data_IF_384284636084
#
_entry.id   IF_384284636084
#
_cell.length_a   1.000
_cell.length_b   1.000
_cell.length_c   1.000
_cell.angle_alpha   90.00
_cell.angle_beta   90.00
_cell.angle_gamma   90.00
#
_symmetry.space_group_name_H-M   'P 1'
#
loop_
_entity.id
_entity.type
_entity.pdbx_description
1 polymer ?
#
# COMPACT_ATOMS: atom_id res chain seq x y z
N UNK A 1 4.77 -19.05 24.96
CA UNK A 1 5.19 -18.09 24.74
C UNK A 1 4.53 -16.54 25.33
N UNK A 2 4.62 -16.84 26.82
CA UNK A 2 4.03 -15.42 27.46
C UNK A 2 4.91 -15.03 28.34
N UNK A 3 5.78 -15.77 29.02
CA UNK A 3 6.79 -15.06 29.93
C UNK A 3 7.98 -14.73 29.60
N UNK A 4 8.65 -15.57 28.70
CA UNK A 4 10.42 -15.21 28.12
C UNK A 4 9.64 -13.49 27.34
N UNK A 5 9.02 -13.56 26.69
CA UNK A 5 8.70 -11.99 26.14
C UNK A 5 8.45 -11.24 26.90
N UNK A 6 7.81 -10.73 27.61
CA UNK A 6 7.90 -10.37 28.84
C UNK A 6 9.22 -9.91 29.84
N UNK A 7 9.61 -10.77 30.20
CA UNK A 7 11.20 -10.71 31.06
C UNK A 7 12.33 -10.23 29.93
N UNK A 8 12.27 -10.48 28.15
CA UNK A 8 12.58 -9.44 27.56
C UNK A 8 12.22 -8.29 27.26
N UNK A 9 11.01 -7.70 27.42
CA UNK A 9 10.47 -6.23 27.23
C UNK A 9 11.50 -5.78 28.32
N UNK A 10 11.38 -6.58 29.45
CA UNK A 10 11.80 -5.59 30.65
C UNK A 10 13.36 -5.50 30.78
N UNK A 11 14.03 -6.57 30.40
CA UNK A 11 15.07 -6.19 30.13
C UNK A 11 15.52 -5.22 29.15
N UNK A 12 15.04 -4.88 28.30
CA UNK A 12 15.45 -3.95 27.09
C UNK A 12 15.26 -2.32 27.72
N UNK A 13 14.43 -2.33 28.29
CA UNK A 13 14.18 -1.25 29.28
C UNK A 13 15.11 -0.59 29.98
N UNK A 14 15.67 -1.90 30.80
CA UNK A 14 16.57 -1.47 31.81
C UNK A 14 17.64 -1.81 30.94
N UNK A 15 17.95 -1.89 30.00
CA UNK A 15 19.67 -1.64 29.93
C UNK A 15 19.44 -0.29 28.82
N UNK A 16 17.94 -0.12 27.85
CA UNK A 16 18.33 1.61 27.95
C UNK A 16 18.08 2.47 28.86
N UNK A 17 17.87 2.64 30.08
CA UNK A 17 17.86 3.26 31.34
C UNK A 17 19.52 3.01 32.24
N UNK A 18 20.17 2.59 31.63
CA UNK A 18 21.33 2.20 32.18
C UNK A 18 22.46 2.84 31.11
N UNK A 19 22.09 3.13 29.93
CA UNK A 19 22.83 3.37 28.29
C UNK A 19 21.99 4.08 27.86
N UNK A 20 21.61 5.39 27.71
CA UNK A 20 20.92 5.50 26.09
C UNK A 20 21.35 4.97 25.11
N UNK A 21 22.58 5.12 24.55
CA UNK A 21 23.47 4.82 23.56
C UNK A 21 22.64 2.96 23.08
N UNK A 22 22.44 1.96 24.57
CA UNK A 22 21.45 0.63 23.64
C UNK A 22 20.10 1.10 23.62
N UNK A 23 19.71 1.72 22.75
CA UNK A 23 18.56 2.32 22.28
C UNK A 23 18.42 2.00 20.67
N UNK A 24 19.72 1.54 20.33
CA UNK A 24 19.66 0.81 18.93
C UNK A 24 19.35 -0.42 18.96
N UNK A 25 19.52 -1.46 19.82
CA UNK A 25 18.76 -2.76 20.29
C UNK A 25 17.52 -2.76 20.14
N UNK A 26 16.97 -2.06 20.43
CA UNK A 26 15.42 -1.58 20.62
C UNK A 26 14.77 -1.46 19.32
N UNK A 27 15.78 -0.51 18.37
CA UNK A 27 15.24 -0.24 17.09
C UNK A 27 15.39 -1.73 16.51
N UNK A 28 16.24 -2.86 16.80
CA UNK A 28 15.98 -3.67 15.62
C UNK A 28 15.19 -4.90 15.54
N UNK A 29 14.15 -4.88 16.49
CA UNK A 29 12.80 -5.36 16.81
C UNK A 29 11.58 -4.76 16.18
N UNK A 30 10.67 -5.82 16.59
CA UNK A 30 8.49 -4.96 15.99
C UNK A 30 8.58 -4.05 17.14
N UNK A 31 8.91 -3.57 18.24
CA UNK A 31 8.59 -2.89 19.07
C UNK A 31 9.65 -1.90 18.50
N UNK A 32 10.79 -1.48 18.15
CA UNK A 32 11.46 -0.68 17.40
C UNK A 32 11.19 0.38 16.12
N UNK A 33 10.83 -0.95 15.54
CA UNK A 33 9.78 -0.60 13.94
C UNK A 33 8.94 0.00 14.73
N UNK A 34 8.14 -0.09 15.67
CA UNK A 34 7.02 0.91 15.94
C UNK A 34 6.96 1.77 16.56
N UNK A 35 8.43 2.33 17.22
CA UNK A 35 8.93 3.61 17.58
C UNK A 35 9.01 4.09 16.22
N UNK A 36 9.92 3.64 15.41
CA UNK A 36 10.15 4.47 14.10
C UNK A 36 9.27 4.73 13.49
N UNK A 37 8.00 4.06 13.47
CA UNK A 37 6.91 4.10 12.69
C UNK A 37 6.23 5.57 13.59
N UNK A 38 6.22 5.12 14.92
CA UNK A 38 5.62 6.59 15.78
C UNK A 38 6.05 7.95 15.32
N UNK A 39 7.69 7.57 15.48
CA UNK A 39 8.76 9.17 15.48
C UNK A 39 8.22 9.66 14.09
N UNK A 40 8.23 8.71 12.99
CA UNK A 40 8.02 8.99 11.09
C UNK A 40 6.60 9.53 11.42
N UNK A 41 5.48 8.76 12.01
CA UNK A 41 3.84 9.40 11.59
C UNK A 41 3.41 10.96 12.06
N UNK A 42 4.90 11.54 13.03
CA UNK A 42 4.78 12.84 13.54
C UNK A 42 5.32 13.83 12.46
N UNK A 43 6.16 13.28 11.49
CA UNK A 43 6.90 13.92 10.76
C UNK A 43 5.95 14.67 9.61
N UNK A 44 6.07 15.81 9.18
CA UNK A 44 4.99 16.46 8.43
C UNK A 44 5.55 15.94 6.64
N UNK A 45 6.99 15.57 6.36
CA UNK A 45 7.04 14.99 5.15
C UNK A 45 6.32 13.57 5.24
N UNK A 46 6.04 12.94 5.95
CA UNK A 46 5.76 11.69 5.93
C UNK A 46 4.19 11.93 6.17
N UNK A 47 3.56 12.57 6.95
CA UNK A 47 2.16 12.84 6.83
C UNK A 47 1.87 14.09 5.43
N UNK A 48 2.53 14.46 4.80
CA UNK A 48 2.41 15.01 3.68
C UNK A 48 2.53 14.42 2.43
N UNK A 49 3.49 12.90 2.69
CA UNK A 49 3.62 11.64 1.48
C UNK A 49 1.98 11.21 2.04
N UNK A 50 1.72 11.15 3.02
CA UNK A 50 0.53 10.08 2.86
C UNK A 50 -1.02 11.13 2.93
N UNK A 51 -0.78 12.28 3.23
CA UNK A 51 -2.29 13.03 3.23
C UNK A 51 -2.16 13.64 1.71
N UNK A 52 -1.19 13.85 0.67
CA UNK A 52 -1.61 13.97 -0.68
C UNK A 52 -2.26 13.29 -1.26
N UNK A 53 -3.86 13.92 -0.97
CA UNK A 53 -5.06 13.72 -2.04
C UNK A 53 -5.15 13.97 -2.65
N UNK A 54 -4.59 13.01 -4.15
CA UNK A 54 -4.59 13.51 -5.39
C UNK A 54 -5.96 12.61 -5.61
N UNK A 55 -6.27 13.97 -6.19
CA UNK A 55 -7.81 13.75 -6.68
C UNK A 55 -7.81 13.41 -8.51
N UNK A 56 -7.24 12.24 -8.77
CA UNK A 56 -6.77 11.99 -10.26
C UNK A 56 -8.35 12.11 -10.71
N UNK A 57 -8.66 12.63 -11.61
CA UNK A 57 -9.79 12.13 -13.00
C UNK A 57 -9.30 11.12 -14.20
N UNK A 58 -9.72 10.26 -14.79
CA UNK A 58 -9.41 9.56 -15.58
C UNK A 58 -11.11 9.68 -16.38
N UNK A 59 -10.79 9.32 -18.05
CA UNK A 59 -11.68 9.28 -18.63
C UNK A 59 -11.59 7.88 -18.64
N UNK A 60 -12.38 7.20 -18.97
CA UNK A 60 -13.05 5.55 -18.96
C UNK A 60 -12.11 5.37 -20.84
N UNK A 61 -12.33 5.88 -21.24
CA UNK A 61 -11.14 5.73 -22.70
C UNK A 61 -10.07 5.49 -22.75
N UNK A 62 -9.51 6.04 -21.09
CA UNK A 62 -8.15 6.28 -21.23
C UNK A 62 -7.40 4.81 -20.81
N UNK A 63 -8.66 3.76 -19.94
CA UNK A 63 -8.23 2.51 -19.67
C UNK A 63 -7.69 1.82 -20.77
N UNK A 64 -6.66 1.30 -20.73
CA UNK A 64 -6.20 0.25 -21.20
C UNK A 64 -6.40 -1.12 -20.88
N UNK A 65 -6.47 -1.38 -20.13
CA UNK A 65 -6.45 -3.25 -19.80
C UNK A 65 -7.50 -3.26 -18.57
N UNK A 66 -8.22 -3.98 -18.44
CA UNK A 66 -8.71 -4.20 -16.56
C UNK A 66 -8.19 -5.78 -16.24
N UNK A 67 -7.71 -5.62 -15.45
CA UNK A 67 -7.09 -6.75 -14.83
C UNK A 67 -8.19 -7.18 -13.14
N UNK A 68 -8.46 -8.54 -13.71
CA UNK A 68 -9.85 -9.40 -12.24
C UNK A 68 -8.61 -9.93 -11.39
N UNK A 69 -8.40 -9.60 -10.43
CA UNK A 69 -8.00 -10.52 -9.36
C UNK A 69 -8.86 -11.07 -8.25
N UNK A 70 -9.51 -12.12 -8.42
CA UNK A 70 -10.80 -12.79 -7.68
C UNK A 70 -10.14 -13.11 -6.66
N UNK A 71 -8.80 -13.91 -6.58
CA UNK A 71 -8.34 -14.17 -4.85
C UNK A 71 -8.20 -12.82 -4.30
N UNK A 72 -8.34 -11.58 -4.59
CA UNK A 72 -8.08 -10.93 -3.48
C UNK A 72 -9.29 -9.74 -3.45
N UNK A 73 -10.31 -10.02 -4.29
CA UNK A 73 -11.22 -9.34 -4.76
C UNK A 73 -11.21 -7.64 -5.23
N UNK A 74 -9.94 -7.61 -5.96
CA UNK A 74 -9.04 -6.65 -6.60
C UNK A 74 -9.48 -6.60 -8.01
N UNK A 75 -9.86 -5.19 -8.50
CA UNK A 75 -9.87 -4.92 -10.10
C UNK A 75 -9.21 -3.67 -10.01
N UNK A 76 -7.69 -4.25 -11.24
CA UNK A 76 -6.72 -2.85 -11.34
C UNK A 76 -7.19 -2.60 -12.57
N UNK A 77 -6.78 -1.18 -12.68
CA UNK A 77 -7.32 -0.56 -14.19
C UNK A 77 -5.94 -0.18 -14.58
N UNK A 78 -5.59 -0.54 -16.09
CA UNK A 78 -4.01 -0.03 -16.41
C UNK A 78 -4.52 1.24 -17.35
N UNK A 79 -3.66 2.35 -17.70
CA UNK A 79 -3.61 3.62 -17.93
C UNK A 79 -2.22 4.03 -18.64
N UNK A 80 -2.18 5.14 -19.04
CA UNK A 80 -0.92 5.28 -19.62
C UNK A 80 -0.73 6.74 -18.58
N UNK A 81 0.27 6.97 -18.05
CA UNK A 81 1.27 8.23 -17.51
C UNK A 81 2.16 8.55 -17.90
N UNK A 82 2.34 10.08 -17.88
CA UNK A 82 3.58 10.46 -18.53
C UNK A 82 4.34 11.06 -17.41
N UNK A 83 5.76 10.57 -17.23
CA UNK A 83 6.65 10.42 -16.19
C UNK A 83 7.76 11.95 -16.95
N UNK A 84 7.40 12.66 -16.20
CA UNK A 84 8.09 14.00 -16.42
C UNK A 84 9.76 13.79 -16.28
N UNK A 85 10.14 13.30 -15.36
CA UNK A 85 11.44 13.03 -15.07
C UNK A 85 12.12 11.96 -15.80
N UNK A 86 11.33 11.06 -16.42
CA UNK A 86 11.89 10.09 -17.46
C UNK A 86 11.59 10.51 -18.60
N UNK A 87 10.88 11.86 -18.98
CA UNK A 87 10.56 12.33 -20.31
C UNK A 87 9.55 11.00 -21.13
N UNK A 88 8.84 9.73 -20.72
CA UNK A 88 8.43 8.55 -20.82
C UNK A 88 7.11 8.43 -20.63
N UNK A 89 6.45 7.97 -21.71
CA UNK A 89 4.94 7.43 -21.31
C UNK A 89 4.86 6.03 -20.42
N UNK A 90 4.25 5.78 -19.34
CA UNK A 90 4.52 4.65 -18.67
C UNK A 90 3.61 3.99 -18.03
N UNK A 91 3.19 2.64 -18.21
CA UNK A 91 2.05 2.41 -18.09
C UNK A 91 2.18 2.39 -16.57
N UNK A 92 0.60 2.77 -15.68
CA UNK A 92 0.06 2.75 -14.75
C UNK A 92 -0.89 2.26 -14.00
N UNK A 93 -1.42 1.90 -12.97
CA UNK A 93 -2.62 1.40 -12.16
C UNK A 93 -2.74 1.27 -11.22
N UNK A 94 -4.54 1.64 -11.34
CA UNK A 94 -5.26 2.43 -10.37
C UNK A 94 -6.30 1.13 -9.75
N UNK A 95 -6.61 0.89 -8.40
CA UNK A 95 -6.90 -0.68 -7.75
C UNK A 95 -8.12 0.04 -7.24
N UNK A 96 -9.37 -1.00 -7.43
CA UNK A 96 -10.58 -0.61 -6.83
C UNK A 96 -10.40 -2.13 -6.03
N UNK A 97 -10.70 -1.48 -4.59
CA UNK A 97 -10.63 -2.71 -3.55
C UNK A 97 -12.04 -3.21 -3.47
N UNK A 98 -12.38 -4.29 -3.83
CA UNK A 98 -13.78 -4.69 -3.07
C UNK A 98 -14.39 -5.56 -1.87
N UNK A 99 -15.25 -5.74 -1.57
CA UNK A 99 -15.37 -6.51 -0.83
C UNK A 99 -15.99 -8.07 -1.16
N UNK A 100 -15.96 -8.99 -0.66
CA UNK A 100 -15.74 -10.14 -1.27
C UNK A 100 -17.86 -10.57 -2.39
N UNK A 101 -18.51 -10.29 -1.28
CA UNK A 101 -20.06 -10.32 -1.93
C UNK A 101 -20.15 -9.64 -3.24
N UNK A 102 -19.16 -8.15 -3.22
CA UNK A 102 -19.29 -7.16 -4.21
C UNK A 102 -18.76 -7.14 -5.13
N UNK A 103 -17.76 -7.86 -5.18
CA UNK A 103 -16.63 -8.03 -6.60
C UNK A 103 -16.85 -8.12 -7.46
N UNK A 104 -17.89 -9.71 -7.56
CA UNK A 104 -18.57 -9.86 -9.45
C UNK A 104 -19.34 -8.71 -9.69
N UNK A 105 -20.46 -7.82 -8.92
CA UNK A 105 -21.62 -6.53 -9.56
C UNK A 105 -20.13 -5.61 -9.74
N UNK A 106 -19.60 -5.31 -9.03
CA UNK A 106 -18.57 -4.28 -9.21
C UNK A 106 -17.78 -4.73 -10.91
N UNK A 107 -17.08 -5.68 -10.78
CA UNK A 107 -16.68 -6.08 -12.55
C UNK A 107 -17.44 -5.80 -13.07
N UNK A 108 -18.53 -6.33 -12.98
CA UNK A 108 -19.18 -6.09 -14.56
C UNK A 108 -19.64 -4.62 -14.88
N UNK A 109 -20.14 -3.98 -13.71
CA UNK A 109 -20.10 -2.52 -13.50
C UNK A 109 -19.06 -1.77 -14.58
N UNK A 110 -17.88 -2.06 -13.84
CA UNK A 110 -16.52 -1.40 -14.67
C UNK A 110 -16.53 -2.10 -16.06
N UNK A 111 -16.60 -3.53 -16.29
CA UNK A 111 -16.41 -3.59 -18.01
C UNK A 111 -17.82 -3.26 -18.86
N UNK A 112 -19.06 -2.46 -18.02
CA UNK A 112 -20.00 -1.67 -18.91
C UNK A 112 -19.76 -0.80 -19.44
N UNK A 113 -18.80 0.36 -18.40
CA UNK A 113 -18.53 1.14 -19.01
C UNK A 113 -16.91 0.96 -20.13
N UNK A 114 -17.10 -0.15 -20.32
CA UNK A 114 -15.54 -0.25 -20.57
C UNK A 114 -15.51 -1.86 -21.81
N UNK A 115 -16.48 -1.55 -22.81
CA UNK A 115 -17.36 -2.65 -23.69
C UNK A 115 -16.22 -3.17 -24.81
N UNK A 116 -14.93 -2.94 -24.56
CA UNK A 116 -13.71 -2.77 -26.14
C UNK A 116 -12.61 -3.14 -25.15
N UNK A 117 -12.45 -2.91 -23.93
CA UNK A 117 -10.98 -3.23 -23.07
C UNK A 117 -10.78 -4.53 -22.93
N UNK A 118 -9.80 -5.14 -22.96
CA UNK A 118 -9.22 -6.40 -22.54
C UNK A 118 -9.62 -6.35 -21.35
N UNK A 119 -10.27 -7.64 -20.79
CA UNK A 119 -10.23 -7.73 -19.38
C UNK A 119 -9.67 -9.49 -18.69
N UNK A 120 -8.10 -9.66 -18.01
CA UNK A 120 -7.98 -10.27 -17.76
C UNK A 120 -7.90 -11.26 -16.33
N UNK A 121 -8.20 -12.27 -16.41
CA UNK A 121 -8.15 -12.95 -14.86
C UNK A 121 -6.86 -13.20 -14.21
N UNK A 122 -6.45 -12.61 -13.22
CA UNK A 122 -4.64 -13.03 -12.97
C UNK A 122 -4.55 -11.98 -11.94
N UNK A 123 -3.61 -12.81 -11.22
CA UNK A 123 -3.07 -12.25 -10.11
C UNK A 123 -2.35 -10.74 -9.83
N UNK A 124 -3.13 -9.87 -9.26
CA UNK A 124 -1.99 -8.29 -9.35
C UNK A 124 -1.14 -8.48 -7.87
N UNK A 125 -0.23 -7.96 -8.87
CA UNK A 125 0.93 -7.62 -7.40
C UNK A 125 0.51 -6.33 -7.07
N UNK A 126 0.35 -6.03 -5.79
CA UNK A 126 0.19 -4.49 -5.31
C UNK A 126 1.55 -4.01 -4.79
N UNK A 127 2.33 -3.04 -5.45
CA UNK A 127 3.36 -2.38 -4.99
C UNK A 127 2.78 -2.13 -3.61
N UNK A 128 3.35 -2.25 -2.51
CA UNK A 128 3.66 -2.10 -0.95
C UNK A 128 4.22 -0.95 -0.60
N UNK A 129 4.28 0.12 -0.74
CA UNK A 129 4.45 1.06 -0.34
C UNK A 129 5.35 0.96 1.05
#
# INVERSE_FOLDING_TARGET
>A
MKIVTVIAAIAVVFLIALDPSNFIFALIGPGGMGLLYLSLANSKEFQEMHSLYRHNVYDWSEIKKVYADRSRHLISLEYEWFNENQKKILPWWTYVFCQRKEYASNLELIKSYLPDTPCVEEKVEVLQF
#
